data_IF_990678806271
#
_entry.id   IF_990678806271
#
_cell.length_a   1.000
_cell.length_b   1.000
_cell.length_c   1.000
_cell.angle_alpha   90.00
_cell.angle_beta   90.00
_cell.angle_gamma   90.00
#
_symmetry.space_group_name_H-M   'P 1'
#
loop_
_entity.id
_entity.type
_entity.pdbx_description
1 polymer ?
#
# COMPACT_ATOMS: atom_id res chain seq x y z
N UNK A 1 -22.42 16.16 27.12
CA UNK A 1 -21.27 14.67 26.85
C UNK A 1 -22.26 13.75 25.81
N UNK A 2 -22.97 13.47 25.60
CA UNK A 2 -23.44 12.69 24.48
C UNK A 2 -23.23 13.63 23.03
N UNK A 3 -23.47 14.85 23.16
CA UNK A 3 -23.54 15.09 21.53
C UNK A 3 -21.82 15.50 21.03
N UNK A 4 -21.02 14.98 21.79
CA UNK A 4 -19.17 15.12 21.36
C UNK A 4 -19.42 13.92 20.87
N UNK A 5 -19.41 12.56 21.64
CA UNK A 5 -19.78 11.60 21.12
C UNK A 5 -20.06 11.19 20.03
N UNK A 6 -21.58 12.14 19.41
CA UNK A 6 -22.20 11.87 18.21
C UNK A 6 -21.27 12.34 16.96
N UNK A 7 -20.96 13.67 17.56
CA UNK A 7 -20.12 14.19 16.49
C UNK A 7 -18.43 13.51 16.07
N UNK A 8 -17.93 13.32 17.11
CA UNK A 8 -16.98 12.07 17.42
C UNK A 8 -17.06 10.84 15.90
N UNK A 9 -18.23 9.83 16.33
CA UNK A 9 -18.71 8.97 15.89
C UNK A 9 -19.06 9.37 14.46
N UNK A 10 -19.73 10.53 14.21
CA UNK A 10 -20.24 11.03 12.90
C UNK A 10 -18.80 11.28 12.09
N UNK A 11 -17.76 12.18 12.03
CA UNK A 11 -16.39 12.50 11.79
C UNK A 11 -16.06 10.77 11.09
N UNK A 12 -15.83 9.82 12.23
CA UNK A 12 -15.20 8.42 11.99
C UNK A 12 -16.32 7.93 10.47
N UNK A 13 -17.12 7.84 10.41
CA UNK A 13 -18.19 7.12 9.36
C UNK A 13 -18.29 8.20 8.40
N UNK A 14 -18.04 9.51 8.35
CA UNK A 14 -18.03 9.98 7.25
C UNK A 14 -16.36 9.68 6.41
N UNK A 15 -15.47 9.65 7.37
CA UNK A 15 -13.88 9.51 6.96
C UNK A 15 -13.71 8.22 6.03
N UNK A 16 -14.80 7.04 6.17
CA UNK A 16 -14.68 5.95 6.19
C UNK A 16 -14.05 5.12 7.45
N UNK A 17 -15.07 4.34 7.96
CA UNK A 17 -14.21 3.31 8.55
C UNK A 17 -13.57 2.38 7.83
N UNK A 18 -12.11 1.72 7.93
CA UNK A 18 -10.97 1.00 8.12
C UNK A 18 -11.05 -0.01 9.43
N UNK A 19 -10.95 -1.34 9.16
CA UNK A 19 -11.02 -2.48 10.10
C UNK A 19 -9.97 -1.71 11.08
N UNK A 20 -8.59 -1.60 10.92
CA UNK A 20 -7.56 -0.58 11.65
C UNK A 20 -8.65 0.85 12.28
N UNK A 21 -8.86 1.61 11.81
CA UNK A 21 -9.80 2.75 12.80
C UNK A 21 -10.80 2.33 13.28
N UNK A 22 -11.72 1.25 13.05
CA UNK A 22 -12.70 0.97 13.94
C UNK A 22 -12.16 0.13 15.15
N UNK A 23 -10.96 -0.33 15.34
CA UNK A 23 -10.28 -0.89 16.27
C UNK A 23 -9.92 -0.20 17.21
N UNK A 24 -8.38 0.98 17.00
CA UNK A 24 -8.38 2.37 17.66
C UNK A 24 -9.59 2.83 18.11
N UNK A 25 -10.56 2.97 17.39
CA UNK A 25 -11.72 4.12 18.22
C UNK A 25 -12.70 3.03 19.27
N UNK A 26 -12.51 1.76 18.60
CA UNK A 26 -13.27 0.79 19.60
C UNK A 26 -12.44 0.53 21.13
N UNK A 27 -11.15 0.34 20.84
CA UNK A 27 -10.25 0.18 22.34
C UNK A 27 -9.69 1.57 22.96
N UNK A 28 -9.98 2.55 22.31
CA UNK A 28 -9.85 3.78 22.96
C UNK A 28 -11.44 4.01 23.78
N UNK A 29 -12.27 4.16 22.78
CA UNK A 29 -13.24 4.14 23.62
C UNK A 29 -13.87 2.88 25.51
N UNK A 30 -13.31 1.47 25.11
CA UNK A 30 -13.43 0.91 25.86
C UNK A 30 -12.32 1.23 27.64
N UNK A 31 -11.04 1.50 27.09
CA UNK A 31 -10.39 1.90 27.86
C UNK A 31 -10.88 3.21 28.60
N UNK A 32 -11.40 4.03 27.53
CA UNK A 32 -11.77 5.22 28.45
C UNK A 32 -13.04 5.03 29.69
N UNK A 33 -14.07 4.48 29.19
CA UNK A 33 -15.47 4.21 29.53
C UNK A 33 -14.76 3.11 30.77
N UNK A 34 -13.39 2.65 30.95
CA UNK A 34 -12.97 1.87 31.70
C UNK A 34 -12.39 2.70 33.07
N UNK A 35 -11.36 3.39 32.82
CA UNK A 35 -11.11 4.34 33.46
C UNK A 35 -12.15 5.24 34.36
N UNK A 36 -12.87 6.08 33.45
CA UNK A 36 -14.40 6.78 34.23
C UNK A 36 -14.97 5.71 35.03
N UNK A 37 -15.22 4.44 35.06
CA UNK A 37 -15.56 3.81 35.80
C UNK A 37 -14.91 2.94 36.82
N UNK A 38 -13.78 3.28 37.31
CA UNK A 38 -12.82 3.16 37.91
C UNK A 38 -12.59 1.50 37.86
N UNK A 39 -13.12 0.73 36.87
CA UNK A 39 -12.42 -0.73 36.81
C UNK A 39 -11.19 -0.96 36.53
N UNK A 40 -10.47 -0.69 36.21
CA UNK A 40 -9.06 -0.37 35.90
C UNK A 40 -8.17 0.19 36.90
N UNK A 41 -7.75 -0.95 37.83
CA UNK A 41 -6.57 -0.46 38.76
C UNK A 41 -6.58 0.91 39.45
N UNK A 42 -7.14 1.58 40.14
CA UNK A 42 -7.08 2.73 40.74
C UNK A 42 -5.63 3.38 41.28
N UNK A 43 -5.02 1.88 42.46
CA UNK A 43 -3.93 2.28 42.84
C UNK A 43 -2.40 2.31 42.29
N UNK A 44 -2.77 1.78 41.05
CA UNK A 44 -0.93 1.91 40.50
C UNK A 44 -1.07 2.94 39.24
N UNK A 45 -2.60 3.75 39.67
CA UNK A 45 -2.51 4.95 37.86
C UNK A 45 -2.47 5.50 38.79
N UNK A 46 -2.87 6.20 40.09
CA UNK A 46 -2.50 7.45 41.02
C UNK A 46 -0.89 7.80 41.59
N UNK A 47 -0.26 6.55 41.15
CA UNK A 47 1.39 6.80 41.45
C UNK A 47 2.23 7.43 39.81
N UNK A 48 1.39 7.19 39.25
CA UNK A 48 2.34 7.50 36.89
C UNK A 48 1.64 8.93 36.77
N UNK A 49 0.12 9.01 37.12
CA UNK A 49 -0.21 10.03 36.58
C UNK A 49 -1.35 10.86 36.83
N UNK A 50 -1.94 11.51 37.95
CA UNK A 50 -2.52 11.74 38.94
C UNK A 50 -4.07 12.42 38.41
N UNK A 51 -4.45 13.39 38.76
CA UNK A 51 -5.95 13.31 38.97
C UNK A 51 -6.52 13.57 37.24
N UNK A 52 -5.56 13.90 36.17
CA UNK A 52 -5.30 13.80 34.61
C UNK A 52 -6.25 12.37 34.01
N UNK A 53 -5.78 11.15 34.74
CA UNK A 53 -6.23 9.94 34.05
C UNK A 53 -7.33 9.47 34.96
N UNK A 54 -8.05 10.36 35.41
CA UNK A 54 -9.30 9.94 36.40
C UNK A 54 -10.79 10.37 35.03
N UNK A 55 -10.25 10.98 34.77
CA UNK A 55 -11.17 11.72 33.08
C UNK A 55 -10.79 10.35 32.01
N UNK A 56 -12.09 9.50 31.69
CA UNK A 56 -12.61 8.83 30.49
C UNK A 56 -11.86 8.86 29.38
N UNK A 57 -12.51 10.82 29.24
CA UNK A 57 -12.51 11.53 27.77
C UNK A 57 -10.75 11.51 27.81
N UNK A 58 -9.98 11.88 28.61
CA UNK A 58 -8.55 12.27 28.34
C UNK A 58 -7.62 10.89 28.28
N UNK A 59 -7.96 9.70 28.97
CA UNK A 59 -7.57 8.63 29.08
C UNK A 59 -7.23 8.07 27.28
N UNK A 60 -9.10 7.68 27.39
CA UNK A 60 -9.05 7.23 26.13
C UNK A 60 -8.32 8.19 24.76
N UNK A 61 -8.65 9.39 24.22
CA UNK A 61 -8.04 10.21 23.70
C UNK A 61 -6.47 9.93 23.48
N UNK A 62 -5.83 9.76 24.44
CA UNK A 62 -4.46 9.35 24.54
C UNK A 62 -3.94 7.93 23.94
N UNK A 63 -4.81 7.20 24.70
CA UNK A 63 -4.80 5.67 23.51
C UNK A 63 -5.02 5.71 22.20
N UNK A 64 -5.96 6.55 21.86
CA UNK A 64 -6.36 6.80 20.00
C UNK A 64 -5.53 7.68 19.35
N UNK A 65 -4.55 8.64 20.42
CA UNK A 65 -3.37 9.23 19.38
C UNK A 65 -1.89 8.14 19.40
N UNK A 66 -2.04 7.36 20.39
CA UNK A 66 -0.96 6.23 20.65
C UNK A 66 -0.94 4.89 19.87
N UNK A 67 -2.25 4.50 19.28
CA UNK A 67 -2.88 3.70 18.89
C UNK A 67 -2.52 4.17 17.30
N UNK A 68 -3.14 5.31 17.21
CA UNK A 68 -2.61 5.90 15.57
C UNK A 68 -1.42 6.28 15.23
N UNK A 69 -0.76 6.99 16.13
CA UNK A 69 0.86 6.89 16.28
C UNK A 69 1.39 5.07 15.54
N UNK A 70 1.28 4.35 16.24
CA UNK A 70 1.48 3.17 16.08
C UNK A 70 1.53 2.98 14.71
N UNK A 71 0.16 3.07 14.42
CA UNK A 71 -0.40 2.33 13.32
C UNK A 71 0.32 2.84 12.19
N UNK A 72 0.19 4.48 12.18
CA UNK A 72 1.19 4.85 11.30
C UNK A 72 2.43 4.55 11.19
N UNK A 73 3.39 4.66 11.97
CA UNK A 73 4.56 4.00 12.11
C UNK A 73 4.96 2.70 11.51
N UNK A 74 4.14 1.73 12.01
CA UNK A 74 3.82 0.33 11.52
C UNK A 74 3.28 0.15 10.37
N UNK A 75 2.73 1.21 9.38
CA UNK A 75 2.29 0.97 7.77
C UNK A 75 3.30 0.36 7.06
N UNK A 76 3.09 -0.33 6.06
CA UNK A 76 4.42 -1.24 4.87
C UNK A 76 4.59 -0.06 4.54
N UNK A 77 6.02 0.67 4.43
CA UNK A 77 6.33 1.48 3.74
C UNK A 77 6.23 1.24 2.29
N UNK A 78 5.55 1.85 1.18
CA UNK A 78 5.66 1.42 -0.36
C UNK A 78 7.21 1.84 -0.96
N UNK A 79 7.75 0.90 -0.90
CA UNK A 79 8.92 0.97 -1.82
C UNK A 79 9.14 1.43 -3.00
N UNK A 80 9.73 2.72 -3.45
CA UNK A 80 9.57 2.99 -4.98
C UNK A 80 10.75 3.44 -5.51
N UNK A 81 11.12 3.12 -6.92
CA UNK A 81 11.79 3.15 -7.57
C UNK A 81 11.90 4.04 -9.06
N UNK A 82 12.30 4.81 -9.39
CA UNK A 82 12.17 5.60 -10.32
C UNK A 82 13.32 5.37 -11.83
N UNK A 83 12.71 4.94 -13.30
CA UNK A 83 14.05 4.61 -13.66
C UNK A 83 13.89 5.17 -15.07
N UNK A 84 14.41 4.78 -16.36
CA UNK A 84 13.80 5.15 -17.72
C UNK A 84 12.91 3.72 -18.06
N UNK A 85 12.49 4.56 -19.34
CA UNK A 85 11.66 3.24 -19.62
C UNK A 85 12.36 2.56 -20.75
N UNK A 86 13.16 1.95 -20.66
CA UNK A 86 14.16 1.41 -21.32
C UNK A 86 15.03 -0.07 -21.43
N UNK A 87 15.33 -0.80 -21.74
CA UNK A 87 15.93 -2.07 -21.37
C UNK A 87 17.37 -1.99 -20.51
N UNK A 88 17.71 -1.06 -20.12
CA UNK A 88 19.14 -0.58 -19.22
C UNK A 88 17.99 -1.48 -17.54
N UNK A 89 17.15 -0.42 -17.92
CA UNK A 89 16.44 -0.52 -16.60
C UNK A 89 15.69 -1.65 -15.98
N UNK A 90 15.95 -2.65 -16.31
CA UNK A 90 15.92 -4.14 -15.99
C UNK A 90 17.08 -4.39 -14.71
N UNK A 91 17.98 -4.55 -14.78
CA UNK A 91 19.24 -4.77 -13.84
C UNK A 91 18.46 -3.30 -12.55
N UNK A 92 18.41 -2.15 -12.48
CA UNK A 92 17.54 -1.88 -11.41
C UNK A 92 16.67 -1.92 -10.47
N UNK A 93 15.68 -2.34 -11.57
CA UNK A 93 14.22 -3.28 -11.01
C UNK A 93 14.23 -4.69 -10.48
N UNK A 94 15.38 -5.47 -10.87
CA UNK A 94 15.53 -6.48 -10.29
C UNK A 94 16.52 -6.16 -9.42
N UNK A 95 17.21 -5.20 -8.72
CA UNK A 95 18.04 -5.08 -8.03
C UNK A 95 17.19 -4.57 -6.37
N UNK A 96 16.16 -4.11 -7.18
CA UNK A 96 14.67 -3.13 -6.21
C UNK A 96 14.41 -4.31 -6.17
N UNK A 97 13.29 -4.99 -6.44
CA UNK A 97 12.78 -6.29 -6.00
C UNK A 97 13.53 -7.58 -5.38
N UNK A 98 15.15 -7.69 -5.79
CA UNK A 98 15.87 -8.46 -5.00
C UNK A 98 15.55 -7.82 -3.35
N UNK A 99 16.26 -6.69 -3.08
CA UNK A 99 16.23 -5.86 -2.21
C UNK A 99 14.53 -5.84 -1.54
N UNK A 100 13.56 -5.43 -1.94
CA UNK A 100 11.88 -5.67 -1.28
C UNK A 100 11.73 -7.25 -0.62
N UNK A 101 11.91 -8.60 -1.85
CA UNK A 101 11.64 -9.59 -1.23
C UNK A 101 12.95 -10.17 -0.28
N UNK A 102 13.92 -9.42 -0.31
CA UNK A 102 14.49 -9.67 0.91
C UNK A 102 14.27 -8.98 2.42
N UNK A 103 14.12 -7.84 2.06
CA UNK A 103 13.20 -7.20 3.16
C UNK A 103 11.65 -7.86 3.83
N UNK A 104 11.36 -8.79 3.15
CA UNK A 104 9.72 -9.45 3.34
C UNK A 104 10.05 -10.84 4.20
N UNK A 105 11.68 -11.31 3.71
CA UNK A 105 11.87 -12.75 4.28
C UNK A 105 11.28 -13.65 2.59
N UNK A 106 11.10 -13.31 1.83
CA UNK A 106 10.56 -14.71 0.67
C UNK A 106 11.59 -14.94 -0.19
N UNK A 107 11.51 -16.44 0.03
CA UNK A 107 12.54 -17.00 -0.81
C UNK A 107 13.25 -17.02 -2.31
N UNK A 108 13.98 -17.52 -3.02
CA UNK A 108 13.98 -17.26 -4.64
C UNK A 108 13.08 -17.12 -5.43
N UNK A 109 12.01 -18.54 -5.03
CA UNK A 109 10.83 -18.75 -6.26
C UNK A 109 10.10 -17.62 -6.27
N UNK A 110 9.92 -16.83 -5.02
CA UNK A 110 8.81 -15.39 -4.62
C UNK A 110 9.48 -14.26 -5.42
N UNK A 111 11.27 -14.38 -5.65
CA UNK A 111 11.82 -13.60 -5.99
C UNK A 111 11.91 -13.95 -8.09
N UNK A 112 12.28 -14.76 -8.26
CA UNK A 112 12.02 -15.14 -9.54
C UNK A 112 10.66 -14.80 -10.55
N UNK A 113 9.81 -14.84 -9.58
CA UNK A 113 8.63 -14.59 -9.71
C UNK A 113 7.91 -13.21 -10.00
N UNK A 114 8.42 -12.55 -8.79
CA UNK A 114 8.49 -11.29 -9.10
C UNK A 114 9.31 -10.61 -10.27
N UNK A 115 10.86 -11.37 -10.47
CA UNK A 115 11.90 -10.80 -11.54
C UNK A 115 11.02 -10.88 -13.13
N UNK A 116 10.14 -12.28 -13.20
CA UNK A 116 9.89 -12.37 -14.33
C UNK A 116 8.06 -11.21 -14.77
N UNK A 117 7.59 -11.34 -13.89
CA UNK A 117 6.76 -10.58 -13.82
C UNK A 117 6.92 -8.99 -14.29
N UNK A 118 7.89 -8.23 -13.75
CA UNK A 118 8.25 -7.55 -13.77
C UNK A 118 9.08 -7.39 -15.10
N UNK A 119 9.97 -7.95 -15.75
CA UNK A 119 10.52 -8.14 -16.92
C UNK A 119 9.52 -7.91 -18.48
N UNK A 120 8.35 -9.09 -18.22
CA UNK A 120 7.26 -9.11 -18.94
C UNK A 120 6.68 -7.67 -19.15
N UNK A 121 5.99 -6.99 -17.96
CA UNK A 121 5.59 -5.75 -17.35
C UNK A 121 6.35 -4.73 -18.46
N UNK A 122 8.05 -4.72 -18.40
CA UNK A 122 8.84 -3.33 -18.65
C UNK A 122 8.51 -3.69 -20.37
N UNK A 123 8.72 -5.16 -20.68
CA UNK A 123 9.30 -5.43 -21.99
C UNK A 123 7.69 -4.98 -23.02
N UNK A 124 6.33 -4.99 -22.54
CA UNK A 124 4.85 -4.68 -22.59
C UNK A 124 5.00 -3.50 -23.04
N UNK A 125 5.29 -2.70 -21.95
CA UNK A 125 5.34 -1.13 -21.66
C UNK A 125 6.32 -0.60 -22.99
N UNK A 126 7.72 -0.75 -23.23
CA UNK A 126 8.29 -0.62 -24.29
C UNK A 126 7.83 -0.72 -25.75
N UNK A 127 7.24 -2.16 -26.24
CA UNK A 127 6.40 -2.59 -27.07
C UNK A 127 5.50 -1.55 -27.44
N UNK A 128 4.86 -0.92 -26.45
CA UNK A 128 3.63 -0.38 -26.05
C UNK A 128 4.20 1.40 -27.13
N UNK A 129 5.46 1.97 -26.19
CA UNK A 129 5.74 3.22 -26.60
C UNK A 129 6.73 2.84 -28.17
N UNK A 130 7.18 1.85 -28.64
CA UNK A 130 7.53 1.96 -29.31
C UNK A 130 6.19 1.91 -30.51
N UNK A 131 4.96 1.89 -30.31
CA UNK A 131 3.93 1.69 -31.55
C UNK A 131 3.35 3.18 -31.25
N UNK A 132 3.59 3.95 -30.40
CA UNK A 132 3.47 5.66 -30.60
C UNK A 132 3.92 6.22 -31.84
N UNK A 133 3.22 7.25 -32.06
CA UNK A 133 3.96 8.03 -33.63
C UNK A 133 4.94 9.28 -32.96
N UNK A 134 4.94 9.80 -31.80
CA UNK A 134 6.25 10.07 -31.21
C UNK A 134 6.47 9.68 -30.14
N UNK A 135 7.92 8.96 -30.26
CA UNK A 135 8.42 8.55 -29.25
C UNK A 135 9.17 9.61 -28.24
N UNK A 136 8.74 10.34 -27.37
CA UNK A 136 9.89 10.58 -26.10
C UNK A 136 10.44 10.30 -25.06
N UNK A 137 10.89 10.56 -24.28
CA UNK A 137 12.38 9.80 -23.13
C UNK A 137 10.77 9.60 -22.20
N UNK A 138 10.55 8.32 -22.13
CA UNK A 138 9.10 7.73 -20.59
C UNK A 138 10.05 7.25 -19.62
N UNK A 139 9.68 8.24 -18.62
CA UNK A 139 10.10 7.63 -17.23
C UNK A 139 9.22 6.35 -16.84
N UNK A 140 9.89 5.71 -15.92
CA UNK A 140 8.88 4.72 -15.31
C UNK A 140 9.09 4.58 -13.62
N UNK A 141 8.24 4.86 -12.79
CA UNK A 141 8.14 4.64 -11.47
C UNK A 141 7.72 3.28 -11.54
N UNK A 142 8.23 2.60 -10.74
CA UNK A 142 8.09 1.05 -9.75
C UNK A 142 7.55 1.21 -8.73
N UNK A 143 6.63 0.64 -8.08
CA UNK A 143 6.19 0.89 -6.73
C UNK A 143 5.98 -0.78 -6.39
N UNK A 144 6.32 -1.06 -5.39
CA UNK A 144 6.27 -2.25 -4.87
C UNK A 144 5.75 -2.35 -3.10
N UNK A 145 4.59 -2.59 -2.85
CA UNK A 145 3.79 -3.09 -1.57
C UNK A 145 3.54 -4.50 -1.19
N UNK A 146 3.83 -4.69 -0.23
CA UNK A 146 3.67 -6.29 0.32
C UNK A 146 1.89 -6.01 0.64
N UNK A 147 0.86 -7.44 0.54
CA UNK A 147 -0.19 -7.56 0.64
C UNK A 147 -0.39 -8.86 1.41
N UNK A 148 -1.02 -9.02 2.00
CA UNK A 148 -1.80 -10.46 2.23
C UNK A 148 -1.60 -11.31 1.64
N UNK A 149 -0.45 -12.35 1.43
CA UNK A 149 -0.28 -13.32 0.80
C UNK A 149 0.69 -13.11 -0.68
N UNK A 150 1.27 -11.57 -0.48
CA UNK A 150 1.92 -11.93 -1.83
C UNK A 150 2.57 -10.54 -2.09
N UNK A 151 2.78 -9.81 -2.84
CA UNK A 151 3.28 -8.30 -3.55
C UNK A 151 2.33 -7.59 -4.32
N UNK A 152 2.23 -6.47 -4.20
CA UNK A 152 1.48 -5.79 -5.48
C UNK A 152 2.51 -4.98 -6.14
N UNK A 153 2.84 -5.00 -7.27
CA UNK A 153 3.76 -4.29 -8.14
C UNK A 153 2.93 -3.02 -8.95
N UNK A 154 3.23 -1.93 -9.23
CA UNK A 154 2.69 -1.00 -9.66
C UNK A 154 3.24 -0.32 -10.76
N UNK A 155 3.69 -0.06 -11.98
CA UNK A 155 4.71 0.25 -13.19
C UNK A 155 3.40 1.53 -13.32
N UNK A 156 3.90 2.87 -13.62
CA UNK A 156 3.88 3.59 -14.04
C UNK A 156 4.57 4.56 -14.89
N UNK A 157 4.34 4.06 -16.39
CA UNK A 157 4.90 5.02 -17.16
C UNK A 157 4.68 6.31 -18.15
N UNK A 158 5.22 7.84 -17.64
CA UNK A 158 4.75 8.67 -17.76
C UNK A 158 5.39 9.16 -19.04
N UNK A 159 4.99 9.84 -19.95
CA UNK A 159 5.35 11.12 -20.95
C UNK A 159 5.78 12.36 -20.43
N UNK A 160 7.25 12.66 -20.82
CA UNK A 160 7.32 14.08 -20.70
C UNK A 160 8.43 14.23 -19.36
N UNK A 161 9.22 15.65 -19.24
CA UNK A 161 10.10 15.88 -18.61
C UNK A 161 9.15 16.64 -17.17
N UNK A 162 8.05 17.04 -16.88
CA UNK A 162 7.38 17.52 -15.86
C UNK A 162 7.87 16.93 -14.89
N UNK A 163 7.52 17.78 -13.26
CA UNK A 163 7.50 17.63 -12.08
C UNK A 163 6.80 16.32 -11.39
N UNK A 164 7.55 14.95 -11.49
CA UNK A 164 6.72 13.87 -11.40
C UNK A 164 6.17 13.70 -10.30
N UNK A 165 6.52 14.63 -9.10
CA UNK A 165 5.68 14.62 -7.73
C UNK A 165 4.38 15.67 -7.24
N UNK A 166 4.71 16.31 -8.37
CA UNK A 166 3.04 17.38 -8.53
C UNK A 166 2.37 16.35 -9.21
N UNK A 167 2.29 15.80 -10.38
CA UNK A 167 1.22 14.79 -10.87
C UNK A 167 1.18 13.44 -10.23
N UNK A 168 2.29 12.71 -9.24
CA UNK A 168 1.99 11.70 -8.13
C UNK A 168 0.71 12.28 -7.06
N UNK A 169 1.23 13.38 -6.64
CA UNK A 169 -0.02 14.01 -5.77
C UNK A 169 -1.33 13.96 -6.10
N UNK A 170 -1.17 14.31 -7.37
CA UNK A 170 -2.81 14.24 -7.75
C UNK A 170 -3.49 12.54 -8.18
N UNK A 171 -2.42 11.79 -8.80
CA UNK A 171 -3.28 10.35 -8.60
C UNK A 171 -3.16 9.44 -7.38
N UNK A 172 -2.03 10.21 -6.58
CA UNK A 172 -2.08 9.30 -4.70
C UNK A 172 -3.35 9.40 -3.93
N UNK A 173 -4.51 10.73 -4.29
CA UNK A 173 -5.32 11.08 -3.73
C UNK A 173 -6.77 10.14 -4.45
N UNK A 174 -6.58 9.84 -5.69
CA UNK A 174 -7.78 8.93 -7.07
C UNK A 174 -7.46 7.71 -6.88
N UNK A 175 -6.07 7.34 -6.47
CA UNK A 175 -6.17 5.88 -6.70
C UNK A 175 -7.11 4.39 -5.67
N UNK A 176 -8.09 5.43 -4.60
CA UNK A 176 -9.10 4.76 -4.01
C UNK A 176 -10.24 4.50 -4.89
N UNK A 177 -10.58 5.27 -5.73
CA UNK A 177 -12.12 4.98 -6.37
C UNK A 177 -11.76 5.21 -8.28
N UNK A 178 -12.42 3.75 -8.05
CA UNK A 178 -12.97 3.38 -9.00
C UNK A 178 -12.43 3.58 -10.96
N UNK A 179 -11.82 2.53 -11.38
CA UNK A 179 -11.18 2.61 -12.69
C UNK A 179 -11.04 1.25 -13.68
N UNK A 180 -12.22 1.87 -14.37
CA UNK A 180 -12.68 1.01 -15.66
C UNK A 180 -11.57 0.34 -16.42
N UNK A 181 -11.40 -0.99 -17.32
CA UNK A 181 -10.58 -1.34 -17.58
C UNK A 181 -10.70 -1.35 -19.06
N UNK A 182 -9.35 -2.19 -19.55
CA UNK A 182 -8.95 -2.30 -21.19
C UNK A 182 -7.93 -3.85 -20.88
N UNK A 183 -8.69 -4.90 -21.50
CA UNK A 183 -7.28 -5.94 -21.73
C UNK A 183 -6.71 -5.81 -22.90
N UNK A 184 -5.47 -6.09 -22.56
CA UNK A 184 -4.35 -6.26 -23.69
C UNK A 184 -3.77 -7.41 -23.16
N UNK A 185 -3.08 -8.26 -24.30
CA UNK A 185 -2.38 -9.77 -24.24
C UNK A 185 -1.36 -10.10 -23.42
N UNK A 186 -1.88 -9.87 -22.10
CA UNK A 186 -1.05 -10.58 -20.76
C UNK A 186 -0.90 -11.65 -20.55
N UNK A 187 -1.28 -12.60 -21.96
CA UNK A 187 -0.89 -14.12 -21.46
C UNK A 187 0.30 -14.69 -20.94
N UNK A 188 1.00 -14.00 -20.92
CA UNK A 188 2.55 -14.68 -20.04
C UNK A 188 2.21 -13.90 -18.47
N UNK A 189 2.06 -12.80 -18.62
CA UNK A 189 1.82 -12.20 -17.13
C UNK A 189 0.71 -13.05 -16.45
N UNK A 190 -0.30 -13.30 -17.26
CA UNK A 190 -1.69 -14.31 -16.36
C UNK A 190 -1.23 -15.20 -15.55
N UNK A 191 0.03 -16.05 -16.17
CA UNK A 191 0.78 -17.38 -15.50
C UNK A 191 2.03 -16.69 -14.17
N UNK A 192 2.15 -16.05 -14.20
CA UNK A 192 3.24 -15.09 -13.35
C UNK A 192 2.25 -14.46 -11.88
N UNK A 193 1.43 -13.21 -12.64
CA UNK A 193 0.87 -12.75 -11.57
C UNK A 193 -0.75 -13.64 -11.81
N UNK A 194 -1.09 -13.32 -9.80
CA UNK A 194 -2.74 -13.93 -9.88
C UNK A 194 -3.58 -12.49 -10.18
N UNK A 195 -2.85 -11.62 -10.70
CA UNK A 195 -4.29 -10.35 -10.72
C UNK A 195 -3.10 -9.37 -12.02
N UNK A 196 -3.37 -9.02 -12.93
CA UNK A 196 -2.94 -7.82 -13.71
C UNK A 196 -4.33 -6.90 -14.19
N UNK A 197 -4.01 -5.26 -13.68
CA UNK A 197 -4.83 -4.24 -13.99
C UNK A 197 -4.58 -3.28 -15.31
N UNK A 198 -4.48 -3.10 -16.94
CA UNK A 198 -3.81 -2.39 -17.39
C UNK A 198 -4.85 -1.05 -17.52
N UNK A 199 -4.24 -0.14 -16.98
CA UNK A 199 -4.82 1.51 -17.48
C UNK A 199 -4.29 2.38 -18.15
N UNK A 200 -4.67 3.26 -19.19
CA UNK A 200 -4.03 4.15 -19.67
C UNK A 200 -4.59 5.77 -19.11
N UNK A 201 -4.58 6.51 -19.00
CA UNK A 201 -5.04 7.89 -18.67
C UNK A 201 -4.05 9.15 -19.15
N UNK A 202 -4.77 10.00 -20.55
CA UNK A 202 -4.58 10.99 -21.37
C UNK A 202 -2.84 10.96 -21.66
N UNK A 203 -1.88 10.03 -21.13
CA UNK A 203 -0.37 10.04 -21.43
C UNK A 203 0.46 9.28 -20.38
N UNK A 204 -0.35 8.49 -19.56
CA UNK A 204 0.07 7.80 -18.26
C UNK A 204 -0.38 6.17 -18.78
N UNK A 205 0.78 5.42 -18.69
CA UNK A 205 0.22 3.74 -18.87
C UNK A 205 0.70 3.30 -17.09
N UNK A 206 -0.64 3.07 -16.59
CA UNK A 206 -0.61 1.81 -15.39
C UNK A 206 -0.75 0.97 -15.50
N UNK A 207 0.30 -0.15 -14.60
CA UNK A 207 0.36 -1.45 -14.82
C UNK A 207 -0.03 -1.90 -13.59
N UNK A 208 -1.13 -2.25 -12.83
CA UNK A 208 -0.87 -3.06 -11.24
C UNK A 208 -1.15 -4.73 -11.74
N UNK A 209 -0.15 -5.50 -10.75
CA UNK A 209 0.27 -6.29 -10.85
C UNK A 209 0.33 -6.86 -9.41
N UNK A 210 -0.69 -8.03 -8.89
CA UNK A 210 -0.69 -8.82 -7.66
C UNK A 210 0.12 -10.15 -8.38
N UNK A 211 1.32 -10.43 -7.56
CA UNK A 211 1.94 -11.80 -7.20
C UNK A 211 1.59 -12.09 -5.98
N UNK A 212 0.99 -13.71 -6.28
CA UNK A 212 1.05 -14.24 -4.84
C UNK A 212 2.21 -15.21 -4.45
N UNK A 213 2.28 -15.50 -3.56
CA UNK A 213 3.30 -16.21 -2.92
C UNK A 213 3.06 -17.59 -3.55
N UNK A 214 4.42 -18.11 -4.32
CA UNK A 214 3.90 -19.89 -4.38
C UNK A 214 3.57 -20.56 -3.65
N UNK A 215 2.52 -21.32 -4.29
CA UNK A 215 2.55 -22.54 -3.50
C UNK A 215 3.72 -23.49 -2.93
N UNK A 216 3.89 -23.75 -1.89
CA UNK A 216 5.11 -24.98 -1.30
C UNK A 216 4.57 -26.25 -2.05
N UNK A 217 3.12 -26.61 -2.26
CA UNK A 217 3.10 -27.33 -2.63
C UNK A 217 2.91 -28.79 -3.68
N UNK A 218 3.82 -27.32 -4.96
CA UNK A 218 3.60 -28.66 -5.91
C UNK A 218 5.27 -29.26 -6.55
N UNK A 219 6.25 -28.62 -5.45
CA UNK A 219 7.82 -29.60 -5.84
C UNK A 219 7.70 -30.61 -5.33
N UNK A 220 6.58 -31.73 -5.10
CA UNK A 220 6.18 -33.23 -4.85
C UNK A 220 5.97 -34.05 -5.73
N UNK A 221 5.78 -33.72 -6.56
CA UNK A 221 5.64 -34.52 -7.74
C UNK A 221 5.93 -34.54 -9.43
N UNK A 222 7.66 -35.50 -8.68
CA UNK A 222 8.41 -35.79 -9.66
C UNK A 222 8.98 -37.12 -9.36
#
# INVERSE_FOLDING_TARGET
MASIFVIGMKIIVQDGIDYRKGMIVGVAFWVGVGFQNGVVFPEYMTALAGPHLQNGMVAGGIVAIAMTLFTELTKPRRSRVEVGLDVSALNDIRAFLAAFAARNGWDTAMSDRLDAAAEETLLSLIRQDEAEVEPGPRRLLLSARKEDGGAILEFVALTGSGNLQDRLALLGERADENLIGREVSLRLLRHLASWVRHQQYHDTDIVTIRVDVPDRKSRRRT
#
